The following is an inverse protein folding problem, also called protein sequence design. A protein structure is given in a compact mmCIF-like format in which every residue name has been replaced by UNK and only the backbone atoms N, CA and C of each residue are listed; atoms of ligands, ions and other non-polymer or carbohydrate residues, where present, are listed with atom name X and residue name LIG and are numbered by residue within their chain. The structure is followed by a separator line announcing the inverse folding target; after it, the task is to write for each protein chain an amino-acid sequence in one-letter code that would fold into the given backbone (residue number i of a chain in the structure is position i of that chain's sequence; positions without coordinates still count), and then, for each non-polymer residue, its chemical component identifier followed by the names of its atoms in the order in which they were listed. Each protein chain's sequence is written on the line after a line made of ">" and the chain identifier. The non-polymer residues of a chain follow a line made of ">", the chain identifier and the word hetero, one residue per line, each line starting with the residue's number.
data_IF_786544134420
#
_entry.id   IF_786544134420
#
_cell.length_a   1.000
_cell.length_b   1.000
_cell.length_c   1.000
_cell.angle_alpha   90.00
_cell.angle_beta   90.00
_cell.angle_gamma   90.00
#
_symmetry.space_group_name_H-M   'P 1'
#
loop_
_entity.id
_entity.type
_entity.pdbx_description
1 polymer ?
#
# COMPACT_ATOMS: atom_id res chain seq x y z
N UNK A 1 32.42 -8.35 -3.26
CA UNK A 1 31.95 -9.70 -2.86
C UNK A 1 30.62 -9.12 -3.10
N UNK A 2 29.62 -10.38 -4.25
CA UNK A 2 27.77 -10.27 -4.68
C UNK A 2 27.41 -10.19 -3.07
N UNK A 3 26.69 -9.64 -2.82
CA UNK A 3 25.64 -9.50 -1.85
C UNK A 3 24.76 -11.03 -1.69
N UNK A 4 24.45 -11.62 -0.28
CA UNK A 4 23.48 -12.87 -0.28
C UNK A 4 21.89 -12.65 -0.94
N UNK A 5 21.73 -11.14 -1.48
CA UNK A 5 20.63 -11.35 -2.33
C UNK A 5 21.02 -10.94 -3.65
N UNK A 6 21.59 -11.16 -4.73
CA UNK A 6 22.38 -11.03 -5.74
C UNK A 6 21.16 -12.15 -6.32
N UNK A 7 21.09 -12.09 -7.64
CA UNK A 7 20.09 -12.86 -8.51
C UNK A 7 18.80 -13.81 -7.07
N UNK A 8 18.53 -13.30 -6.60
CA UNK A 8 17.17 -14.25 -6.18
C UNK A 8 16.23 -13.95 -6.74
N UNK A 9 15.31 -15.03 -7.10
CA UNK A 9 14.39 -15.01 -7.69
C UNK A 9 12.85 -15.41 -6.74
N UNK A 10 12.07 -14.88 -7.40
CA UNK A 10 10.68 -15.01 -7.09
C UNK A 10 9.79 -15.65 -8.14
N UNK A 11 8.45 -16.16 -7.84
CA UNK A 11 7.32 -16.91 -8.70
C UNK A 11 6.42 -16.08 -8.78
N UNK A 12 6.47 -15.50 -9.55
CA UNK A 12 5.93 -14.13 -10.11
C UNK A 12 4.53 -14.23 -11.51
N UNK A 13 3.70 -13.31 -11.54
CA UNK A 13 3.05 -12.77 -12.86
C UNK A 13 3.38 -11.50 -13.02
N UNK A 14 4.34 -11.78 -14.49
CA UNK A 14 4.70 -11.00 -15.43
C UNK A 14 3.57 -10.60 -16.26
N UNK A 15 3.23 -9.16 -16.43
CA UNK A 15 2.10 -8.66 -16.76
C UNK A 15 2.68 -8.15 -18.59
N UNK A 16 1.41 -7.68 -19.17
CA UNK A 16 1.77 -7.27 -20.23
C UNK A 16 2.36 -5.95 -21.16
N UNK A 17 2.79 -4.99 -19.68
CA UNK A 17 3.43 -4.01 -19.20
C UNK A 17 4.98 -4.29 -18.67
N UNK A 18 5.28 -5.59 -18.36
CA UNK A 18 6.38 -6.32 -17.87
C UNK A 18 6.67 -5.94 -16.18
N UNK A 19 5.96 -5.45 -15.70
CA UNK A 19 5.37 -5.26 -14.08
C UNK A 19 5.38 -6.61 -13.72
N UNK A 20 5.41 -7.41 -12.50
CA UNK A 20 5.24 -8.18 -11.47
C UNK A 20 4.41 -8.16 -10.46
N UNK A 21 3.60 -8.75 -10.53
CA UNK A 21 2.31 -9.17 -9.63
C UNK A 21 2.84 -10.63 -8.97
N UNK A 22 2.29 -10.31 -7.92
CA UNK A 22 2.38 -11.77 -6.72
C UNK A 22 1.29 -12.34 -6.48
N UNK A 23 -0.36 -11.59 -6.71
CA UNK A 23 -1.37 -12.03 -6.73
C UNK A 23 -1.73 -12.25 -7.85
N UNK A 24 -3.17 -12.48 -8.41
CA UNK A 24 -3.61 -12.91 -10.08
C UNK A 24 -5.14 -12.70 -9.62
N UNK A 25 -5.44 -11.25 -8.89
CA UNK A 25 -6.87 -11.26 -9.12
C UNK A 25 -7.71 -10.79 -10.05
N UNK A 26 -8.67 -10.95 -10.49
CA UNK A 26 -10.19 -10.45 -11.28
C UNK A 26 -10.67 -9.93 -10.44
N UNK A 27 -10.39 -8.29 -10.72
CA UNK A 27 -11.81 -6.87 -10.02
C UNK A 27 -12.89 -7.06 -10.73
N UNK A 28 -13.89 -6.48 -9.34
CA UNK A 28 -15.04 -5.95 -9.82
C UNK A 28 -15.16 -4.32 -9.23
N UNK A 29 -15.00 -3.72 -10.06
CA UNK A 29 -14.18 -2.30 -9.70
C UNK A 29 -15.34 -0.93 -9.46
N UNK A 30 -16.30 -0.53 -8.51
CA UNK A 30 -17.17 0.56 -8.69
C UNK A 30 -16.73 1.64 -9.09
N UNK A 31 -16.92 2.29 -9.80
CA UNK A 31 -16.58 3.57 -10.28
C UNK A 31 -17.33 4.56 -9.11
N UNK A 32 -17.83 4.59 -8.43
CA UNK A 32 -18.98 4.93 -7.50
C UNK A 32 -19.81 4.62 -6.38
N UNK A 33 -19.79 4.92 -5.32
CA UNK A 33 -20.71 4.44 -3.99
C UNK A 33 -21.59 3.50 -4.27
N UNK A 34 -22.59 4.02 -5.08
CA UNK A 34 -24.18 3.73 -5.56
C UNK A 34 -24.09 2.61 -7.11
N UNK A 35 -22.68 2.62 -7.37
CA UNK A 35 -22.81 1.30 -8.19
C UNK A 35 -21.67 0.03 -7.34
N UNK A 36 -21.85 -0.04 -5.80
CA UNK A 36 -21.21 -1.22 -4.92
C UNK A 36 -21.66 -2.06 -4.91
N UNK A 37 -23.26 -1.94 -4.94
CA UNK A 37 -24.02 -3.35 -4.97
C UNK A 37 -24.42 -4.22 -5.95
N UNK A 38 -24.29 -3.34 -7.55
CA UNK A 38 -24.28 -4.35 -9.02
C UNK A 38 -22.57 -4.40 -8.63
N UNK A 39 -21.99 -4.39 -8.34
CA UNK A 39 -20.35 -5.09 -8.03
C UNK A 39 -20.51 -6.18 -6.99
N UNK A 40 -20.91 -6.25 -6.11
CA UNK A 40 -20.87 -7.01 -5.21
C UNK A 40 -22.30 -8.33 -5.95
N UNK A 41 -22.80 -7.90 -6.31
CA UNK A 41 -24.35 -8.86 -6.98
C UNK A 41 -22.78 -9.76 -8.02
N UNK A 42 -22.57 -9.01 -9.17
CA UNK A 42 -21.58 -10.08 -9.82
C UNK A 42 -20.54 -10.35 -9.14
N UNK A 43 -19.73 -10.37 -8.04
CA UNK A 43 -19.11 -10.85 -7.28
C UNK A 43 -19.46 -12.16 -6.37
N UNK A 44 -20.96 -12.04 -6.01
CA UNK A 44 -21.60 -13.26 -5.30
C UNK A 44 -21.84 -14.05 -6.74
N UNK A 45 -22.12 -13.70 -7.94
CA UNK A 45 -22.28 -14.90 -8.87
C UNK A 45 -21.18 -15.13 -9.32
N UNK A 46 -20.38 -14.90 -9.84
CA UNK A 46 -19.02 -15.32 -10.44
C UNK A 46 -18.05 -15.87 -8.95
N UNK A 47 -17.83 -16.55 -8.81
CA UNK A 47 -16.55 -16.97 -7.80
C UNK A 47 -15.24 -16.87 -8.23
N UNK A 48 -13.92 -16.92 -7.92
CA UNK A 48 -12.99 -16.16 -8.12
C UNK A 48 -12.14 -14.67 -8.77
N UNK A 49 -13.85 -13.87 -8.18
CA UNK A 49 -13.61 -12.50 -8.52
C UNK A 49 -13.94 -11.44 -7.10
N UNK A 50 -12.96 -10.47 -7.14
CA UNK A 50 -13.21 -9.36 -5.83
C UNK A 50 -13.71 -8.19 -6.47
N UNK A 51 -14.97 -7.85 -5.24
CA UNK A 51 -15.59 -6.51 -5.55
C UNK A 51 -14.90 -5.62 -4.38
N UNK A 52 -14.63 -4.26 -4.74
CA UNK A 52 -13.82 -3.52 -3.70
C UNK A 52 -14.89 -2.10 -3.34
N UNK A 53 -15.97 -2.18 -2.37
CA UNK A 53 -16.79 -1.57 -2.74
C UNK A 53 -15.79 -0.19 -1.87
N UNK A 54 -16.59 0.86 -1.89
CA UNK A 54 -15.98 2.28 -1.24
C UNK A 54 -17.47 3.45 -0.94
N UNK A 55 -16.49 4.23 -0.55
CA UNK A 55 -17.93 5.25 0.02
C UNK A 55 -18.09 6.51 -1.17
N UNK A 56 -17.32 6.74 -1.86
CA UNK A 56 -16.90 7.80 -2.90
C UNK A 56 -17.40 8.08 -4.14
N UNK A 57 -17.14 8.87 -5.18
CA UNK A 57 -17.11 8.45 -6.92
C UNK A 57 -18.50 9.32 -7.18
N UNK A 58 -18.62 10.63 -6.44
CA UNK A 58 -19.62 11.19 -6.88
C UNK A 58 -19.65 12.74 -6.23
N UNK A 59 -19.96 14.17 -7.10
CA UNK A 59 -19.89 15.27 -6.95
C UNK A 59 -18.22 15.73 -6.24
N UNK A 60 -17.03 14.69 -6.83
CA UNK A 60 -16.04 15.42 -6.40
C UNK A 60 -15.47 16.27 -7.88
N UNK A 61 -14.90 17.25 -7.82
CA UNK A 61 -14.79 18.35 -8.50
C UNK A 61 -12.55 18.36 -8.08
N UNK A 62 -12.01 19.26 -9.01
CA UNK A 62 -10.80 19.83 -8.79
C UNK A 62 -9.73 18.31 -8.28
N UNK A 63 -8.91 18.72 -7.49
CA UNK A 63 -7.67 17.79 -7.19
C UNK A 63 -8.14 17.26 -6.56
N UNK A 64 -9.51 16.98 -5.72
CA UNK A 64 -10.25 15.80 -5.05
C UNK A 64 -10.59 14.62 -6.03
N UNK A 65 -11.32 15.80 -7.37
CA UNK A 65 -11.49 14.04 -8.43
C UNK A 65 -10.59 13.74 -8.87
N UNK A 66 -9.76 14.21 -9.29
CA UNK A 66 -8.44 13.76 -10.26
C UNK A 66 -7.77 12.97 -9.48
N UNK A 67 -7.40 12.75 -7.52
CA UNK A 67 -6.80 11.94 -7.00
C UNK A 67 -7.74 10.98 -7.14
N UNK A 68 -8.93 11.06 -6.85
CA UNK A 68 -10.15 9.64 -7.18
C UNK A 68 -9.93 8.54 -8.56
N UNK A 69 -9.65 9.53 -9.49
CA UNK A 69 -9.43 8.86 -10.42
C UNK A 69 -8.07 8.25 -10.47
N UNK A 70 -7.21 8.96 -10.33
CA UNK A 70 -5.70 8.58 -10.04
C UNK A 70 -5.91 6.86 -9.20
N UNK A 71 -6.37 6.93 -8.12
CA UNK A 71 -6.59 6.05 -6.77
C UNK A 71 -7.09 4.45 -7.81
N UNK A 72 -8.30 4.95 -8.28
CA UNK A 72 -9.08 4.02 -8.99
C UNK A 72 -8.56 3.35 -10.18
N UNK A 73 -7.85 3.97 -11.04
CA UNK A 73 -7.10 3.75 -12.09
C UNK A 73 -5.76 2.70 -11.49
N UNK A 74 -5.48 3.53 -10.93
CA UNK A 74 -3.98 2.92 -9.99
C UNK A 74 -3.98 1.32 -9.49
N UNK A 75 -5.49 1.39 -8.47
CA UNK A 75 -6.01 0.29 -8.23
C UNK A 75 -6.05 -1.12 -9.20
N UNK A 76 -6.72 -0.46 -10.21
CA UNK A 76 -7.15 -1.65 -11.35
C UNK A 76 -5.37 -1.95 -11.78
N UNK A 77 -4.91 -1.19 -12.40
CA UNK A 77 -3.75 -0.98 -12.77
C UNK A 77 -2.83 -1.84 -11.94
N UNK A 78 -2.71 -1.94 -10.99
CA UNK A 78 -1.58 -2.36 -9.97
C UNK A 78 -1.55 -4.34 -10.61
N UNK A 79 -0.08 -4.69 -10.75
CA UNK A 79 0.01 -6.09 -10.85
C UNK A 79 -0.61 -6.79 -10.41
N UNK A 80 -0.79 -7.25 -8.94
CA UNK A 80 -1.74 -8.08 -8.60
C UNK A 80 -3.56 -8.15 -9.36
N UNK A 81 -3.44 -7.61 -10.05
CA UNK A 81 -4.39 -7.22 -10.37
C UNK A 81 -4.73 -8.09 -11.97
N UNK A 82 -5.30 -8.75 -12.48
CA UNK A 82 -4.89 -9.26 -13.53
C UNK A 82 -6.06 -9.01 -14.77
N UNK A 83 -7.45 -8.92 -14.40
CA UNK A 83 -8.54 -8.13 -15.64
C UNK A 83 -9.46 -7.08 -14.17
N UNK A 84 -10.24 -6.53 -14.99
CA UNK A 84 -10.77 -5.24 -14.41
C UNK A 84 -12.52 -5.65 -15.00
N UNK A 85 -13.05 -5.51 -14.33
CA UNK A 85 -14.80 -5.21 -14.69
C UNK A 85 -15.06 -3.86 -13.72
N UNK A 86 -15.27 -2.61 -14.94
CA UNK A 86 -15.66 -1.71 -14.29
C UNK A 86 -16.49 -1.13 -14.36
N UNK A 87 -17.43 -1.02 -13.39
CA UNK A 87 -18.89 -0.12 -13.36
C UNK A 87 -18.94 1.04 -12.31
N UNK A 88 -19.77 1.65 -13.40
CA UNK A 88 -20.50 3.12 -12.84
C UNK A 88 -21.73 3.00 -12.97
N UNK A 89 -22.22 4.13 -12.28
CA UNK A 89 -23.74 4.94 -12.39
C UNK A 89 -23.58 4.89 -13.97
N UNK A 90 -22.76 6.31 -14.51
CA UNK A 90 -22.76 6.80 -15.74
C UNK A 90 -21.44 6.41 -16.30
N UNK A 91 -21.58 6.30 -17.92
CA UNK A 91 -20.68 6.33 -19.02
C UNK A 91 -19.04 7.18 -19.06
N UNK A 92 -18.99 8.09 -18.71
CA UNK A 92 -17.68 9.39 -18.69
C UNK A 92 -16.41 8.63 -17.81
N UNK A 93 -17.03 8.33 -16.58
CA UNK A 93 -16.04 8.38 -15.38
C UNK A 93 -15.98 6.83 -15.50
N UNK A 94 -17.20 5.75 -15.62
CA UNK A 94 -16.59 4.31 -16.07
C UNK A 94 -15.76 4.36 -17.29
N UNK A 95 -15.79 4.97 -18.44
CA UNK A 95 -14.83 5.00 -19.49
C UNK A 95 -13.48 5.64 -19.09
N UNK A 96 -13.58 6.54 -18.07
CA UNK A 96 -12.15 7.52 -17.95
C UNK A 96 -11.37 6.27 -17.30
N UNK A 97 -11.90 5.79 -15.60
CA UNK A 97 -11.10 4.58 -15.39
C UNK A 97 -10.47 3.32 -16.38
N UNK A 98 -11.70 2.81 -16.94
CA UNK A 98 -11.23 1.82 -17.50
C UNK A 98 -10.39 1.99 -19.13
N UNK A 99 -10.27 3.28 -19.58
CA UNK A 99 -8.86 3.23 -20.37
C UNK A 99 -8.11 3.72 -19.50
N UNK A 100 -7.90 4.41 -18.54
CA UNK A 100 -6.61 4.33 -17.98
C UNK A 100 -5.76 3.09 -17.25
N UNK A 101 -6.63 1.98 -17.22
CA UNK A 101 -6.16 0.86 -16.83
C UNK A 101 -5.77 0.19 -18.10
N UNK A 102 -6.42 0.22 -19.19
CA UNK A 102 -6.16 -0.62 -20.27
C UNK A 102 -4.83 -0.30 -20.57
N UNK A 103 -4.30 1.07 -20.39
CA UNK A 103 -2.89 1.35 -20.87
C UNK A 103 -1.69 0.52 -20.31
N UNK A 104 -2.12 0.12 -19.09
CA UNK A 104 -1.39 -1.23 -18.63
C UNK A 104 -1.04 -2.46 -19.91
N UNK A 105 -2.12 -2.46 -20.54
CA UNK A 105 -2.08 -3.81 -21.58
C UNK A 105 -3.23 -5.08 -20.67
N UNK A 106 -3.63 -5.55 -19.90
CA UNK A 106 -4.53 -5.82 -18.94
C UNK A 106 -5.85 -5.93 -19.91
N UNK A 107 -7.16 -6.79 -19.32
CA UNK A 107 -8.09 -7.29 -20.21
C UNK A 107 -9.26 -6.08 -19.33
N UNK A 108 -9.86 -5.14 -19.98
CA UNK A 108 -10.48 -4.26 -19.29
C UNK A 108 -11.75 -4.55 -19.56
N UNK A 109 -13.24 -4.14 -19.18
CA UNK A 109 -14.96 -4.42 -18.99
C UNK A 109 -15.29 -3.30 -18.47
N UNK A 110 -15.86 -2.50 -19.20
CA UNK A 110 -16.83 -1.26 -18.30
C UNK A 110 -18.49 -1.59 -18.49
N UNK A 111 -18.95 -1.18 -17.93
CA UNK A 111 -20.43 -1.27 -17.69
C UNK A 111 -21.29 -0.08 -17.11
N UNK A 112 -22.28 0.88 -17.82
CA UNK A 112 -23.15 1.42 -17.02
C UNK A 112 -24.30 1.24 -16.59
N UNK A 113 -25.06 1.57 -15.37
CA UNK A 113 -26.06 1.15 -14.63
C UNK A 113 -27.59 2.30 -14.85
N UNK A 114 -27.21 3.72 -15.33
CA UNK A 114 -28.01 4.43 -15.82
C UNK A 114 -28.40 3.82 -17.32
N UNK A 115 -29.49 4.39 -17.60
CA UNK A 115 -30.44 3.39 -18.62
C UNK A 115 -30.32 1.99 -19.45
N UNK A 116 -29.82 1.10 -18.67
CA UNK A 116 -29.49 -0.12 -18.51
C UNK A 116 -30.48 -0.65 -16.99
N UNK A 117 -30.33 -0.32 -15.92
CA UNK A 117 -30.78 -0.41 -15.04
C UNK A 117 -29.81 -2.05 -14.23
N UNK A 118 -29.78 -2.39 -13.41
CA UNK A 118 -29.02 -3.18 -12.25
C UNK A 118 -29.00 -4.71 -13.00
N UNK A 119 -30.36 -5.20 -13.20
CA UNK A 119 -30.46 -6.50 -13.82
C UNK A 119 -29.61 -6.91 -15.06
N UNK A 120 -29.96 -6.05 -15.92
CA UNK A 120 -28.87 -6.14 -16.99
C UNK A 120 -27.29 -5.88 -17.25
N UNK A 121 -26.90 -5.02 -15.97
CA UNK A 121 -25.93 -4.55 -15.99
C UNK A 121 -24.99 -5.81 -15.25
N UNK A 122 -25.62 -6.28 -14.29
CA UNK A 122 -25.31 -7.60 -13.83
C UNK A 122 -24.94 -8.85 -14.30
N UNK A 123 -26.19 -9.03 -15.36
CA UNK A 123 -26.21 -9.68 -16.08
C UNK A 123 -25.26 -10.11 -17.14
N UNK A 124 -24.87 -8.90 -17.78
CA UNK A 124 -23.55 -8.76 -18.76
C UNK A 124 -22.34 -8.88 -18.22
N UNK A 125 -22.01 -8.07 -16.93
CA UNK A 125 -20.61 -8.08 -16.51
C UNK A 125 -20.36 -9.45 -15.51
N UNK A 126 -21.54 -10.20 -15.14
CA UNK A 126 -21.37 -11.31 -14.32
C UNK A 126 -21.12 -12.55 -15.96
N UNK A 127 -21.48 -12.24 -17.13
CA UNK A 127 -20.65 -12.99 -18.00
C UNK A 127 -19.24 -12.65 -18.64
N UNK A 128 -18.88 -11.32 -18.35
CA UNK A 128 -17.38 -10.77 -18.98
C UNK A 128 -16.81 -11.28 -17.64
N UNK A 129 -16.99 -11.26 -16.35
CA UNK A 129 -16.33 -11.60 -15.44
C UNK A 129 -15.77 -13.17 -15.18
N UNK A 130 -16.72 -13.81 -15.91
CA UNK A 130 -16.65 -15.43 -15.72
C UNK A 130 -15.57 -15.20 -16.65
N UNK A 131 -15.71 -14.99 -17.92
CA UNK A 131 -14.50 -14.87 -19.15
C UNK A 131 -13.09 -14.68 -18.69
N UNK A 132 -13.43 -13.42 -17.56
CA UNK A 132 -11.61 -13.34 -17.26
C UNK A 132 -11.18 -13.65 -15.89
N UNK A 133 -11.99 -14.56 -15.06
CA UNK A 133 -11.48 -15.92 -14.11
C UNK A 133 -11.12 -17.26 -15.21
N UNK A 134 -11.49 -17.40 -16.11
CA UNK A 134 -11.26 -18.33 -16.97
C UNK A 134 -9.59 -18.13 -17.81
N UNK A 135 -9.84 -17.23 -18.37
CA UNK A 135 -8.24 -16.36 -18.69
C UNK A 135 -7.61 -16.41 -17.70
N UNK A 136 -7.36 -15.75 -16.28
CA UNK A 136 -6.68 -15.29 -15.08
C UNK A 136 -6.07 -16.65 -14.55
N UNK A 137 -6.70 -17.60 -14.59
CA UNK A 137 -6.32 -19.18 -13.63
C UNK A 137 -5.58 -19.99 -15.01
N UNK A 138 -5.88 -19.29 -16.14
CA UNK A 138 -4.51 -20.43 -17.18
C UNK A 138 -3.24 -19.55 -16.86
N UNK A 139 -3.12 -18.38 -16.26
CA UNK A 139 -1.74 -18.18 -16.35
C UNK A 139 -0.99 -18.41 -15.21
N UNK A 140 0.42 -18.95 -15.54
CA UNK A 140 1.64 -19.27 -14.98
C UNK A 140 2.13 -18.50 -14.28
N UNK A 141 2.28 -18.36 -12.78
CA UNK A 141 3.61 -17.94 -12.39
C UNK A 141 5.26 -17.89 -12.92
N UNK A 142 6.03 -17.18 -13.38
CA UNK A 142 6.82 -17.62 -13.80
C UNK A 142 8.52 -16.54 -12.88
N UNK A 143 9.60 -17.48 -12.93
CA UNK A 143 11.01 -16.97 -12.47
C UNK A 143 10.89 -15.31 -12.79
N UNK A 144 10.75 -14.57 -11.67
CA UNK A 144 11.32 -12.96 -11.86
C UNK A 144 12.48 -12.70 -10.82
N UNK A 145 13.37 -11.96 -11.28
CA UNK A 145 14.03 -11.30 -10.29
C UNK A 145 13.50 -11.24 -9.46
N UNK A 146 14.06 -10.79 -7.62
CA UNK A 146 12.99 -9.92 -6.47
C UNK A 146 13.52 -8.28 -6.86
N UNK A 147 14.53 -7.83 -7.52
CA UNK A 147 14.38 -6.50 -8.07
C UNK A 147 12.96 -6.31 -8.63
N UNK A 148 12.36 -6.61 -9.73
CA UNK A 148 11.08 -6.83 -10.13
C UNK A 148 9.87 -5.91 -9.36
N UNK A 149 10.02 -6.42 -8.19
CA UNK A 149 9.01 -6.56 -7.04
C UNK A 149 9.22 -5.29 -6.62
N UNK A 150 7.90 -4.44 -6.23
CA UNK A 150 7.96 -3.24 -5.95
C UNK A 150 6.92 -3.98 -3.90
N UNK A 151 7.74 -2.55 -3.63
CA UNK A 151 7.49 -3.02 -2.08
C UNK A 151 7.48 -2.03 -1.35
N UNK A 152 6.14 -1.99 -0.50
CA UNK A 152 5.73 -0.25 0.18
C UNK A 152 5.72 -0.67 1.77
N UNK A 153 6.37 0.13 2.11
CA UNK A 153 6.40 0.20 4.13
C UNK A 153 5.26 1.55 4.96
N UNK A 154 4.38 1.14 5.41
CA UNK A 154 3.92 2.08 6.53
C UNK A 154 4.29 1.41 7.90
N UNK A 155 4.15 2.18 9.14
CA UNK A 155 4.20 1.28 10.29
C UNK A 155 2.96 1.79 10.71
N UNK A 156 1.91 0.95 12.18
CA UNK A 156 0.81 1.32 12.45
C UNK A 156 0.78 0.72 13.86
N UNK A 157 0.11 1.57 14.91
CA UNK A 157 -0.34 1.61 16.26
C UNK A 157 1.27 1.09 16.56
N UNK A 158 1.98 2.04 16.32
CA UNK A 158 3.64 2.43 17.02
C UNK A 158 3.46 2.48 18.66
N UNK A 159 4.81 1.75 19.04
CA UNK A 159 5.17 1.43 20.46
C UNK A 159 6.44 1.91 20.77
N UNK A 160 7.04 1.92 21.72
CA UNK A 160 8.45 2.04 22.18
C UNK A 160 8.95 1.13 20.96
N UNK A 161 8.74 -0.14 21.25
CA UNK A 161 9.62 -1.40 20.58
C UNK A 161 9.51 -1.44 19.14
N UNK A 162 8.57 -0.41 18.23
CA UNK A 162 8.09 -0.39 17.11
C UNK A 162 9.53 0.46 16.54
N UNK A 163 10.10 1.12 16.91
CA UNK A 163 11.27 1.89 16.91
C UNK A 163 12.56 1.33 17.27
N UNK A 164 12.58 0.57 17.95
CA UNK A 164 13.78 -0.04 18.55
C UNK A 164 13.78 -1.43 17.75
N UNK A 165 12.87 -1.91 17.27
CA UNK A 165 12.95 -3.02 16.50
C UNK A 165 12.28 -3.45 15.46
N UNK A 166 10.71 -3.42 15.26
CA UNK A 166 10.19 -3.40 13.58
C UNK A 166 10.41 -2.13 12.64
N UNK A 167 10.59 -1.36 12.65
CA UNK A 167 11.11 -0.04 12.11
C UNK A 167 12.37 -0.96 11.74
N UNK A 168 13.32 -1.15 12.55
CA UNK A 168 14.86 -1.09 12.27
C UNK A 168 15.02 -2.43 10.82
N UNK A 169 14.14 -3.17 11.74
CA UNK A 169 13.77 -4.64 10.97
C UNK A 169 13.33 -4.30 9.68
N UNK A 170 12.55 -3.51 9.15
CA UNK A 170 12.22 -2.72 7.76
C UNK A 170 13.15 -2.15 7.11
N UNK A 171 13.83 -1.28 7.49
CA UNK A 171 15.27 -0.53 7.62
C UNK A 171 16.43 -1.40 7.29
N UNK A 172 16.60 -2.77 7.72
CA UNK A 172 17.35 -3.36 7.33
C UNK A 172 17.47 -3.99 6.14
N UNK A 173 16.11 -4.33 5.93
CA UNK A 173 15.40 -5.12 4.63
C UNK A 173 15.97 -3.86 3.49
N UNK A 174 15.52 -2.77 3.78
CA UNK A 174 15.88 -2.01 2.54
C UNK A 174 17.86 -1.28 2.37
N UNK A 175 18.29 -1.39 3.51
CA UNK A 175 19.37 -1.50 3.10
C UNK A 175 19.69 -2.38 2.35
N UNK A 176 19.28 -3.24 2.14
CA UNK A 176 19.89 -4.91 1.30
C UNK A 176 19.47 -4.52 0.49
N UNK A 177 17.81 -4.67 -0.35
CA UNK A 177 17.51 -4.54 -1.10
C UNK A 177 17.59 -3.54 -2.11
N UNK A 178 17.66 -2.72 -1.52
CA UNK A 178 17.76 -1.28 -2.47
C UNK A 178 19.41 -1.24 -3.47
N UNK A 179 20.05 -1.99 -2.88
CA UNK A 179 20.91 -2.21 -3.72
C UNK A 179 21.39 -3.53 -5.03
N UNK A 180 20.28 -4.24 -4.85
CA UNK A 180 19.96 -5.39 -5.67
C UNK A 180 18.70 -4.35 -6.67
N UNK A 181 18.41 -3.34 -6.62
CA UNK A 181 17.48 -2.50 -7.59
C UNK A 181 16.04 -2.96 -7.42
N UNK A 182 15.55 -2.98 -6.05
CA UNK A 182 14.23 -2.82 -5.97
C UNK A 182 13.80 -1.45 -6.04
N UNK A 183 11.90 -1.37 -5.67
CA UNK A 183 11.75 -0.07 -5.94
C UNK A 183 10.95 -0.18 -4.46
N UNK A 184 11.09 0.74 -3.50
CA UNK A 184 10.49 0.62 -2.28
C UNK A 184 9.91 1.96 -2.05
N UNK A 185 8.96 2.13 -1.47
CA UNK A 185 7.86 3.37 -1.31
C UNK A 185 8.05 3.30 0.39
N UNK A 186 8.11 4.56 1.00
CA UNK A 186 7.44 4.63 2.22
C UNK A 186 6.83 6.22 2.25
N UNK A 187 5.66 6.56 3.11
CA UNK A 187 4.93 7.91 3.32
C UNK A 187 4.92 8.04 4.82
N UNK A 188 3.68 8.42 5.36
CA UNK A 188 3.41 8.81 6.29
C UNK A 188 3.35 10.39 6.66
N UNK A 189 2.90 11.28 6.11
CA UNK A 189 4.07 13.02 6.03
C UNK A 189 3.69 13.75 7.28
N UNK A 190 2.87 13.01 7.94
CA UNK A 190 2.33 13.59 9.29
C UNK A 190 3.41 13.00 10.69
N UNK A 191 3.72 11.95 10.41
CA UNK A 191 4.24 10.80 11.12
C UNK A 191 5.81 11.46 11.42
N UNK A 192 6.40 12.44 9.97
CA UNK A 192 7.62 12.56 9.94
C UNK A 192 7.61 13.90 10.89
N UNK A 193 7.01 14.61 11.88
CA UNK A 193 7.24 16.00 12.42
C UNK A 193 7.72 15.67 13.90
N UNK A 194 8.87 16.41 14.05
CA UNK A 194 10.00 16.34 14.72
C UNK A 194 11.29 15.58 14.12
N UNK A 195 11.39 14.41 13.07
CA UNK A 195 12.26 14.22 12.08
C UNK A 195 12.56 14.51 11.26
N UNK A 196 12.01 15.79 10.67
CA UNK A 196 11.52 16.51 9.58
C UNK A 196 12.90 16.72 8.59
N UNK A 197 13.79 17.68 9.42
CA UNK A 197 15.09 17.82 9.46
C UNK A 197 16.62 16.68 8.85
N UNK A 198 15.67 14.70 9.43
CA UNK A 198 17.02 13.95 9.03
C UNK A 198 15.89 13.39 8.22
N UNK A 199 14.76 13.72 7.52
CA UNK A 199 14.14 12.87 6.80
C UNK A 199 14.89 13.44 5.10
N UNK A 200 14.44 14.91 5.47
CA UNK A 200 15.46 16.25 4.40
C UNK A 200 16.45 16.06 3.72
N UNK A 201 17.61 15.67 5.01
CA UNK A 201 18.51 15.04 4.48
C UNK A 201 18.66 13.64 3.87
N UNK A 202 17.95 12.68 3.98
CA UNK A 202 17.80 11.32 3.28
C UNK A 202 17.33 11.29 1.96
N UNK A 203 17.36 12.52 1.39
CA UNK A 203 17.01 12.61 -0.10
C UNK A 203 18.76 12.22 -0.85
N UNK A 204 18.11 12.05 -2.11
CA UNK A 204 19.80 11.35 -2.89
C UNK A 204 20.67 12.87 -3.33
N UNK A 205 19.63 14.02 -2.99
CA UNK A 205 20.23 15.54 -3.31
C UNK A 205 19.61 16.21 -3.01
N UNK A 206 20.15 17.28 -2.40
CA UNK A 206 19.15 18.72 -2.04
C UNK A 206 18.29 19.46 -2.58
N UNK A 207 17.67 19.21 -4.18
CA UNK A 207 16.83 19.55 -5.25
C UNK A 207 15.60 18.40 -4.54
N UNK A 208 15.62 17.00 -4.59
CA UNK A 208 15.15 16.08 -4.17
C UNK A 208 14.26 16.67 -2.18
N UNK A 209 15.39 16.75 -1.97
CA UNK A 209 15.20 17.27 -0.27
C UNK A 209 14.25 18.45 -0.27
N UNK A 210 14.65 19.64 -0.80
CA UNK A 210 13.81 20.82 -0.65
C UNK A 210 12.46 20.23 -1.19
N UNK A 211 12.30 20.00 -2.72
CA UNK A 211 10.83 19.56 -2.69
C UNK A 211 10.14 18.88 -1.80
N UNK A 212 10.53 17.50 -0.93
CA UNK A 212 10.37 16.89 -0.05
C UNK A 212 10.11 17.66 1.21
N UNK A 213 10.64 18.40 1.49
CA UNK A 213 10.32 19.46 2.56
C UNK A 213 9.27 20.62 1.88
N UNK A 214 9.05 21.17 1.08
CA UNK A 214 7.99 21.88 0.64
C UNK A 214 6.76 21.02 0.59
N UNK A 215 6.55 20.01 0.19
CA UNK A 215 5.42 19.22 0.32
C UNK A 215 4.67 18.49 1.80
N UNK A 216 5.85 18.82 2.33
CA UNK A 216 5.99 18.10 4.16
C UNK A 216 4.84 19.37 4.63
N UNK A 217 5.79 20.44 4.40
CA UNK A 217 5.76 21.86 4.80
C UNK A 217 3.94 21.78 4.81
N UNK A 218 3.78 21.68 3.37
CA UNK A 218 2.05 22.30 2.82
C UNK A 218 1.24 21.43 3.56
N UNK A 219 1.43 19.92 3.63
CA UNK A 219 0.84 19.34 4.43
C UNK A 219 0.60 19.66 6.09
N UNK A 220 1.95 20.33 6.87
CA UNK A 220 1.82 20.99 7.68
C UNK A 220 0.70 22.28 8.12
N UNK A 221 0.76 22.60 7.20
CA UNK A 221 0.35 23.90 7.15
C UNK A 221 -0.76 23.95 6.59
N UNK A 222 -1.64 22.98 5.88
CA UNK A 222 -2.57 22.92 5.32
C UNK A 222 -3.88 22.04 5.45
N UNK A 223 -3.44 21.20 6.35
CA UNK A 223 -4.17 20.39 6.49
C UNK A 223 -4.01 19.93 8.35
N UNK A 224 -2.71 20.15 8.65
CA UNK A 224 -2.58 19.66 10.43
C UNK A 224 -2.56 20.92 11.50
N UNK A 225 -2.22 22.27 10.89
CA UNK A 225 -2.47 23.75 11.63
C UNK A 225 -3.25 24.38 11.45
N UNK A 226 -4.25 24.33 10.01
CA UNK A 226 -5.48 24.97 9.42
C UNK A 226 -6.53 24.29 10.52
N UNK A 227 -6.30 23.17 10.66
CA UNK A 227 -7.78 22.35 11.35
C UNK A 227 -7.34 21.82 12.81
N UNK A 228 -6.12 21.65 13.37
CA UNK A 228 -5.69 21.50 14.86
C UNK A 228 -6.77 22.14 15.55
N UNK A 229 -7.12 21.69 17.13
CA UNK A 229 -7.93 22.34 18.21
C UNK A 229 -6.34 22.53 19.02
N UNK A 230 -7.43 22.66 20.28
CA UNK A 230 -5.99 23.56 21.26
C UNK A 230 -4.30 22.25 21.78
N UNK A 231 -4.84 21.11 21.08
CA UNK A 231 -3.57 20.30 21.39
C UNK A 231 -3.12 19.02 20.11
N UNK A 232 -2.12 19.08 19.67
CA UNK A 232 -2.15 18.40 18.19
C UNK A 232 -2.06 16.67 18.59
N UNK A 233 -1.70 16.35 19.82
CA UNK A 233 -2.11 14.67 20.48
C UNK A 233 -2.88 14.40 20.01
N UNK A 234 -4.11 15.05 20.06
CA UNK A 234 -5.47 14.02 19.24
C UNK A 234 -5.45 13.34 17.79
N UNK A 235 -4.16 13.86 17.05
CA UNK A 235 -4.10 13.19 15.79
C UNK A 235 -2.54 12.53 15.81
N UNK A 236 -1.86 13.23 16.47
CA UNK A 236 -0.30 12.49 16.47
C UNK A 236 0.64 13.27 17.70
N UNK A 237 1.51 11.91 18.46
CA UNK A 237 1.07 10.92 19.22
C UNK A 237 -0.60 10.13 19.35
N UNK A 238 -1.16 9.45 18.44
CA UNK A 238 -2.16 8.78 18.85
C UNK A 238 -2.65 8.97 20.40
N UNK A 239 -3.49 8.25 21.22
CA UNK A 239 -3.58 8.13 22.58
C UNK A 239 -2.93 6.81 22.69
N UNK A 240 -3.46 5.68 21.77
CA UNK A 240 -2.80 4.30 21.41
C UNK A 240 -1.25 4.78 21.55
N UNK A 241 -0.67 5.41 21.16
CA UNK A 241 1.03 5.11 20.85
C UNK A 241 1.38 5.83 22.55
N UNK A 242 0.75 6.83 23.15
CA UNK A 242 1.07 7.11 24.49
C UNK A 242 0.81 6.12 25.41
N UNK A 243 -0.29 5.29 25.40
CA UNK A 243 -0.43 4.06 26.21
C UNK A 243 0.51 3.04 25.91
N UNK A 244 1.32 3.04 24.50
CA UNK A 244 2.68 2.13 24.06
C UNK A 244 3.72 2.72 24.46
N UNK A 245 3.79 3.52 25.44
CA UNK A 245 4.97 4.33 25.83
C UNK A 245 5.58 5.35 24.90
N UNK A 246 5.20 5.97 24.08
CA UNK A 246 5.40 6.74 23.38
C UNK A 246 5.56 8.22 24.31
N UNK A 247 6.33 9.06 24.02
CA UNK A 247 6.57 10.25 25.13
C UNK A 247 6.34 11.74 24.40
N UNK A 248 6.75 11.66 23.38
CA UNK A 248 6.94 13.15 22.44
C UNK A 248 6.71 12.57 20.61
N UNK A 249 6.46 13.38 20.07
CA UNK A 249 6.11 13.27 18.63
C UNK A 249 7.34 12.87 18.13
N UNK A 250 8.56 13.45 18.72
CA UNK A 250 9.97 13.17 18.16
C UNK A 250 10.66 11.89 18.56
N UNK A 251 10.41 12.05 19.10
CA UNK A 251 10.24 10.10 19.95
C UNK A 251 10.02 8.88 18.74
N UNK A 252 8.47 9.45 18.32
CA UNK A 252 7.65 8.90 17.65
C UNK A 252 7.84 8.82 16.03
N UNK A 253 8.67 10.08 15.79
CA UNK A 253 9.03 10.33 13.84
C UNK A 253 10.44 9.99 14.19
N UNK A 254 11.13 9.67 15.22
CA UNK A 254 12.71 9.06 14.63
C UNK A 254 12.54 7.62 14.49
N UNK A 255 11.63 6.98 15.70
CA UNK A 255 11.49 5.10 15.26
C UNK A 255 10.73 5.03 14.07
N UNK A 256 9.88 6.11 13.34
CA UNK A 256 9.27 6.23 12.25
C UNK A 256 10.11 6.07 11.20
N UNK A 257 11.01 6.80 10.96
CA UNK A 257 12.02 7.17 10.01
C UNK A 257 13.37 6.20 9.99
N UNK A 258 13.41 5.29 10.97
CA UNK A 258 14.14 4.22 11.03
C UNK A 258 13.72 3.25 9.70
N UNK A 259 12.95 3.08 9.35
CA UNK A 259 12.00 2.00 8.27
C UNK A 259 12.19 2.27 6.97
N UNK A 260 13.29 3.01 6.98
CA UNK A 260 14.24 3.32 5.85
C UNK A 260 15.42 3.15 6.14
N UNK A 261 15.92 2.41 6.90
CA UNK A 261 17.02 2.11 7.17
C UNK A 261 18.57 2.85 7.39
N UNK A 262 19.41 2.70 7.44
CA UNK A 262 20.77 3.20 7.67
C UNK A 262 21.54 3.83 6.88
N UNK A 263 21.21 3.27 5.83
CA UNK A 263 22.56 3.81 4.69
C UNK A 263 21.11 4.52 3.49
N UNK A 264 20.22 3.54 2.93
CA UNK A 264 19.35 4.21 2.31
C UNK A 264 18.89 5.81 2.08
N UNK A 265 18.75 6.29 0.88
CA UNK A 265 18.68 7.44 0.31
C UNK A 265 17.24 7.19 -0.16
N UNK A 266 16.19 7.99 -0.07
CA UNK A 266 15.27 8.12 -1.22
C UNK A 266 15.48 9.38 -2.38
N UNK A 267 14.99 8.76 -3.52
CA UNK A 267 15.04 9.40 -5.41
C UNK A 267 14.36 10.05 -5.97
N UNK A 268 12.80 10.10 -5.20
CA UNK A 268 11.86 10.98 -5.76
C UNK A 268 10.83 11.05 -4.56
N UNK A 269 9.97 12.03 -4.76
CA UNK A 269 8.60 12.37 -4.13
C UNK A 269 7.52 12.14 -4.85
N UNK A 270 6.62 11.08 -4.70
CA UNK A 270 5.30 11.01 -5.40
C UNK A 270 4.08 12.00 -4.34
N UNK A 271 2.99 11.64 -5.13
CA UNK A 271 1.90 12.34 -5.30
C UNK A 271 1.21 11.47 -4.41
N UNK A 272 0.16 11.47 -3.47
CA UNK A 272 -0.99 10.45 -3.74
C UNK A 272 -1.72 9.49 -4.55
N UNK A 273 -1.43 8.22 -4.64
CA UNK A 273 -1.46 7.20 -5.97
C UNK A 273 -0.94 7.51 -7.18
N UNK A 274 0.35 8.02 -6.92
CA UNK A 274 1.34 8.60 -7.93
C UNK A 274 2.15 7.05 -8.20
N UNK A 275 2.57 6.28 -9.61
CA UNK A 275 3.34 5.39 -9.66
C UNK A 275 4.82 6.35 -9.71
N UNK A 276 5.59 5.21 -9.29
CA UNK A 276 7.12 5.78 -9.44
C UNK A 276 7.47 5.74 -11.61
N UNK A 277 8.02 7.04 -11.75
CA UNK A 277 8.84 7.34 -12.99
C UNK A 277 10.59 6.90 -12.83
N UNK A 278 11.12 7.15 -11.83
CA UNK A 278 12.19 7.96 -12.03
C UNK A 278 13.68 6.74 -11.40
N UNK A 279 13.14 5.71 -12.13
CA UNK A 279 13.87 4.08 -12.20
C UNK A 279 13.47 3.34 -10.42
N UNK A 280 14.52 2.57 -10.27
CA UNK A 280 14.77 1.81 -9.22
C UNK A 280 15.23 2.35 -7.80
N UNK A 281 14.43 2.07 -7.10
CA UNK A 281 15.26 2.89 -5.59
C UNK A 281 14.33 3.52 -5.02
N UNK A 282 14.36 4.06 -3.81
CA UNK A 282 13.09 4.37 -2.41
C UNK A 282 12.39 5.67 -3.34
N UNK A 283 11.18 5.50 -2.83
CA UNK A 283 10.39 7.14 -3.08
C UNK A 283 9.50 7.24 -1.48
N UNK A 284 9.47 8.47 -1.38
CA UNK A 284 8.42 8.82 -0.40
C UNK A 284 7.27 9.72 -1.23
N UNK A 285 6.34 9.23 -0.74
CA UNK A 285 4.65 9.04 -1.21
C UNK A 285 4.53 9.85 -0.39
N UNK A 286 3.67 11.03 -0.73
CA UNK A 286 2.29 11.95 0.16
C UNK A 286 1.20 11.06 0.67
N UNK A 287 1.19 10.69 1.80
CA UNK A 287 0.06 9.95 2.37
C UNK A 287 -0.24 10.50 3.40
N UNK A 288 -1.58 10.16 4.27
CA UNK A 288 -1.82 10.45 5.40
C UNK A 288 -1.70 8.99 6.40
N UNK A 289 -1.57 8.98 7.56
CA UNK A 289 -0.93 8.53 8.64
C UNK A 289 -1.87 7.06 8.67
N UNK A 290 -2.73 7.41 8.49
CA UNK A 290 -4.23 6.61 8.21
C UNK A 290 -4.25 5.33 7.30
N UNK A 291 -4.03 3.76 8.15
CA UNK A 291 -3.25 2.80 7.60
C UNK A 291 -3.86 2.41 6.27
N UNK A 292 -5.52 2.17 6.21
CA UNK A 292 -6.02 1.96 4.92
C UNK A 292 -6.09 2.63 3.93
N UNK A 293 -5.78 3.78 4.47
CA UNK A 293 -5.71 5.09 3.61
C UNK A 293 -4.45 4.63 2.45
N UNK A 294 -3.50 5.02 3.41
CA UNK A 294 -1.83 4.82 3.23
C UNK A 294 -1.84 3.68 2.51
N UNK A 295 -2.19 2.43 2.80
CA UNK A 295 -1.70 1.40 1.95
C UNK A 295 -2.93 1.45 0.58
N UNK A 296 -3.97 2.00 0.36
CA UNK A 296 -4.10 1.63 -0.80
C UNK A 296 -4.07 2.64 -1.31
N UNK A 297 -3.86 3.93 -1.16
CA UNK A 297 -2.26 4.45 -2.26
C UNK A 297 -1.05 3.88 -2.48
N UNK A 298 -0.53 3.49 -1.76
CA UNK A 298 0.47 2.60 -2.12
C UNK A 298 0.40 1.31 -3.49
N UNK A 299 -0.81 0.86 -2.82
CA UNK A 299 -1.14 -0.42 -4.02
C UNK A 299 -1.85 0.30 -5.11
N UNK A 300 -2.10 1.21 -5.22
CA UNK A 300 -2.90 1.98 -6.12
C UNK A 300 -1.60 2.97 -7.08
N UNK A 301 -0.69 3.35 -6.53
CA UNK A 301 1.17 3.51 -7.04
C UNK A 301 1.69 2.03 -7.39
N UNK A 302 1.54 1.14 -7.27
CA UNK A 302 1.81 -0.07 -8.07
C UNK A 302 2.94 -0.71 -6.90
N UNK A 303 2.90 -0.52 -5.69
CA UNK A 303 3.55 -1.44 -4.74
C UNK A 303 2.78 -3.01 -4.79
N UNK A 304 2.97 -4.14 -5.20
CA UNK A 304 2.86 -5.36 -4.84
C UNK A 304 2.82 -6.42 -3.89
N UNK A 305 3.50 -5.47 -2.78
CA UNK A 305 3.77 -6.27 -1.09
C UNK A 305 3.86 -4.98 -0.42
N UNK A 306 3.14 -4.90 0.92
CA UNK A 306 3.48 -4.05 1.79
C UNK A 306 3.94 -4.33 2.69
N UNK A 307 4.70 -4.40 3.54
CA UNK A 307 5.20 -4.69 5.04
C UNK A 307 4.88 -3.10 5.93
N UNK A 308 4.23 -4.51 6.93
CA UNK A 308 3.72 -3.42 8.14
C UNK A 308 4.32 -3.63 9.41
N UNK A 309 5.77 -2.99 9.91
CA UNK A 309 5.56 -2.83 11.14
C UNK A 309 5.12 -2.53 12.55
N UNK A 310 4.44 -3.44 13.27
CA UNK A 310 3.53 -2.65 14.47
C UNK A 310 4.04 -2.68 15.98
N UNK A 311 3.48 -2.05 16.56
CA UNK A 311 3.86 -1.86 18.13
C UNK A 311 2.33 -3.24 18.83
N UNK A 312 1.46 -2.42 18.77
CA UNK A 312 0.26 -2.94 19.35
C UNK A 312 -0.53 -3.64 18.63
N UNK A 313 -0.35 -4.27 17.12
CA UNK A 313 -0.73 -5.24 16.57
C UNK A 313 -2.20 -4.91 15.60
N UNK A 314 -1.58 -3.65 14.66
CA UNK A 314 -2.74 -3.30 14.01
C UNK A 314 -3.61 -4.86 12.97
N UNK A 315 -4.76 -4.60 12.78
CA UNK A 315 -5.11 -5.42 12.34
C UNK A 315 -4.95 -5.15 10.37
N UNK A 316 -5.05 -4.28 10.00
CA UNK A 316 -5.27 -3.95 8.85
C UNK A 316 -5.07 -4.49 7.38
N UNK A 317 -5.07 -4.88 6.57
CA UNK A 317 -4.94 -6.20 5.20
C UNK A 317 -5.13 -4.72 4.04
N UNK A 318 -5.65 -5.74 2.88
CA UNK A 318 -5.76 -4.63 1.87
C UNK A 318 -6.74 -5.70 0.86
N UNK A 319 -7.26 -5.18 -0.28
CA UNK A 319 -8.05 -6.35 -0.98
C UNK A 319 -6.83 -6.35 -2.11
N UNK A 320 -5.73 -5.62 -2.60
CA UNK A 320 -4.93 -5.70 -3.65
C UNK A 320 -3.94 -6.34 -3.11
N UNK A 321 -2.73 -5.79 -2.08
CA UNK A 321 -1.73 -6.06 -1.94
C UNK A 321 -1.50 -7.40 -0.47
N UNK A 322 -1.00 -8.05 -0.46
CA UNK A 322 -0.96 -8.82 0.55
C UNK A 322 0.17 -8.08 1.55
N UNK A 323 -0.01 -7.09 3.25
CA UNK A 323 -0.16 -7.07 4.34
C UNK A 323 0.99 -7.75 4.98
N UNK A 324 2.37 -8.05 5.19
CA UNK A 324 2.89 -8.56 6.08
C UNK A 324 3.22 -8.34 7.25
N UNK A 325 2.62 -8.39 8.26
CA UNK A 325 2.91 -7.88 10.23
C UNK A 325 4.18 -8.14 10.72
N UNK A 326 4.67 -7.02 10.82
CA UNK A 326 5.97 -6.94 11.80
C UNK A 326 5.83 -6.66 12.94
N UNK A 327 6.28 -7.53 13.67
CA UNK A 327 5.92 -7.03 15.47
C UNK A 327 7.80 -7.07 16.24
N UNK A 328 8.29 -6.08 17.36
CA UNK A 328 9.10 -6.44 18.43
C UNK A 328 8.78 -6.52 19.53
N UNK A 329 7.05 -6.35 19.88
CA UNK A 329 6.62 -6.29 20.74
C UNK A 329 6.15 -7.58 21.22
N UNK A 330 6.66 -8.34 22.38
CA UNK A 330 6.62 -9.77 23.28
C UNK A 330 5.14 -9.81 24.05
N UNK A 331 4.45 -8.72 23.72
CA UNK A 331 2.91 -8.58 24.43
C UNK A 331 2.12 -9.10 23.30
N UNK A 332 2.59 -7.87 22.04
CA UNK A 332 1.92 -8.63 20.55
C UNK A 332 1.93 -9.89 20.23
N UNK A 333 3.03 -10.34 20.13
CA UNK A 333 3.36 -11.59 20.19
C UNK A 333 2.57 -12.67 20.99
N UNK A 334 2.54 -12.69 21.90
CA UNK A 334 1.63 -13.68 23.15
C UNK A 334 0.02 -13.56 23.06
N UNK A 335 -0.49 -12.14 22.39
CA UNK A 335 -1.85 -11.95 22.60
C UNK A 335 -2.38 -11.67 21.12
N UNK A 336 -1.70 -11.54 20.60
CA UNK A 336 -2.23 -11.03 18.81
C UNK A 336 -1.21 -11.83 17.95
N UNK A 337 -0.76 -13.28 17.98
CA UNK A 337 -0.01 -13.91 17.25
C UNK A 337 -0.86 -14.34 15.72
N UNK A 338 -1.95 -14.68 15.56
CA UNK A 338 -2.78 -14.86 14.60
C UNK A 338 -2.35 -13.29 13.57
N UNK A 339 -2.34 -12.51 13.90
CA UNK A 339 -1.92 -11.41 12.90
C UNK A 339 -0.79 -10.92 12.75
N UNK A 340 0.36 -11.59 12.95
CA UNK A 340 1.90 -11.43 12.88
C UNK A 340 2.65 -12.14 11.83
N UNK A 341 3.01 -12.15 10.75
CA UNK A 341 3.67 -12.48 9.95
C UNK A 341 5.37 -12.89 10.67
N UNK A 342 6.05 -11.86 10.96
CA UNK A 342 7.48 -11.77 11.20
C UNK A 342 7.32 -11.74 12.93
N UNK A 343 7.72 -12.15 13.63
CA UNK A 343 8.21 -12.24 14.61
C UNK A 343 9.83 -11.80 14.65
N UNK A 344 9.80 -10.46 15.52
CA UNK A 344 11.46 -10.13 15.71
C UNK A 344 11.58 -9.69 17.12
N UNK A 345 10.78 -10.05 18.19
CA UNK A 345 10.54 -9.53 19.51
C UNK A 345 11.96 -10.21 20.28
N UNK A 346 12.44 -10.88 19.67
CA UNK A 346 14.24 -11.96 19.88
C UNK A 346 14.99 -10.29 19.78
N UNK A 347 15.08 -9.36 18.80
CA UNK A 347 15.98 -8.07 19.33
C UNK A 347 16.05 -7.82 20.65
N UNK A 348 14.82 -7.06 21.32
CA UNK A 348 14.85 -6.66 22.33
C UNK A 348 15.31 -7.67 23.70
N UNK A 349 15.73 -8.91 23.14
CA UNK A 349 15.53 -9.68 24.37
C UNK A 349 17.64 -10.14 24.09
N UNK A 350 18.17 -9.49 22.93
CA UNK A 350 19.28 -9.88 22.45
C UNK A 350 19.49 -11.13 21.88
N UNK A 351 18.49 -11.93 21.67
CA UNK A 351 18.35 -13.19 21.09
C UNK A 351 19.10 -13.40 19.20
N UNK A 352 18.46 -11.98 19.16
CA UNK A 352 18.49 -11.76 17.54
C UNK A 352 18.93 -10.63 17.20
N UNK A 353 19.69 -10.43 16.26
CA UNK A 353 20.07 -9.15 15.24
C UNK A 353 19.59 -8.32 14.53
N UNK A 354 19.47 -6.61 14.72
CA UNK A 354 18.93 -6.15 13.44
C UNK A 354 18.97 -6.87 12.44
N UNK A 355 20.33 -7.10 11.62
CA UNK A 355 20.87 -8.25 10.32
C UNK A 355 20.09 -9.35 10.26
N UNK A 356 19.34 -10.29 11.43
CA UNK A 356 19.16 -11.33 11.06
C UNK A 356 17.42 -11.10 11.07
N UNK A 357 17.19 -10.54 11.65
CA UNK A 357 15.93 -9.83 11.44
C UNK A 357 15.50 -8.69 10.17
N UNK A 358 16.31 -8.64 9.41
CA UNK A 358 15.85 -8.19 7.94
C UNK A 358 15.84 -9.38 7.30
N UNK A 359 16.78 -10.38 7.29
CA UNK A 359 17.00 -11.33 6.88
C UNK A 359 15.60 -11.92 6.70
N UNK A 360 15.11 -12.58 8.06
CA UNK A 360 14.10 -12.72 8.17
C UNK A 360 12.74 -12.38 7.58
N UNK A 361 12.39 -11.50 7.73
CA UNK A 361 11.67 -10.34 6.88
C UNK A 361 11.89 -10.34 5.47
N UNK A 362 13.18 -10.65 4.79
CA UNK A 362 13.52 -10.64 3.13
C UNK A 362 12.70 -11.71 2.68
N UNK A 363 13.28 -13.09 3.88
CA UNK A 363 12.77 -14.48 3.41
C UNK A 363 10.91 -14.35 3.70
N UNK A 364 10.06 -13.85 3.89
CA UNK A 364 8.92 -13.41 4.39
C UNK A 364 8.33 -12.99 3.13
N UNK A 365 8.78 -11.93 2.36
CA UNK A 365 8.93 -11.30 1.04
C UNK A 365 8.95 -12.34 0.37
N UNK A 366 9.83 -12.89 0.56
CA UNK A 366 9.66 -13.98 -1.09
C UNK A 366 9.09 -15.25 -0.87
N UNK A 367 8.50 -15.73 0.39
CA UNK A 367 7.58 -16.68 0.82
C UNK A 367 6.18 -16.18 0.48
N UNK A 368 5.92 -15.27 0.58
CA UNK A 368 4.40 -14.22 0.10
C UNK A 368 4.58 -14.13 -1.59
N UNK A 369 5.78 -13.26 -1.98
CA UNK A 369 5.68 -13.63 -3.30
C UNK A 369 5.56 -14.66 -3.98
N UNK A 370 5.94 -15.62 -3.74
CA UNK A 370 5.85 -17.28 -4.07
C UNK A 370 4.19 -18.04 -3.64
N UNK A 371 3.64 -17.06 -2.86
CA UNK A 371 2.16 -17.35 -2.66
C UNK A 371 1.86 -18.21 -1.63
N UNK A 372 2.40 -17.72 -0.67
CA UNK A 372 1.79 -17.87 0.93
C UNK A 372 0.90 -16.74 0.88
N UNK A 373 0.10 -17.09 1.92
CA UNK A 373 -0.87 -15.89 2.29
C UNK A 373 -0.19 -15.18 3.11
N UNK A 374 -0.55 -13.87 4.03
CA UNK A 374 -0.36 -13.38 4.76
C UNK A 374 -1.56 -13.73 6.16
N UNK A 375 -1.20 -13.29 7.13
CA UNK A 375 -1.88 -13.45 8.35
C UNK A 375 -3.22 -12.61 7.94
N UNK A 376 -3.09 -11.20 7.29
CA UNK A 376 -4.45 -10.46 7.05
C UNK A 376 -4.82 -11.31 5.94
N UNK A 377 -4.42 -11.84 5.10
CA UNK A 377 -5.14 -12.38 3.84
C UNK A 377 -5.93 -13.51 4.06
N UNK A 378 -5.16 -14.63 5.25
CA UNK A 378 -5.85 -15.89 5.71
C UNK A 378 -6.82 -15.23 6.48
N UNK A 379 -6.78 -14.37 7.41
CA UNK A 379 -7.99 -13.80 8.35
C UNK A 379 -9.09 -13.00 7.23
N UNK A 380 -8.83 -12.53 5.97
CA UNK A 380 -9.99 -11.96 5.42
C UNK A 380 -10.08 -10.33 5.37
N UNK A 381 -8.58 -9.63 5.94
CA UNK A 381 -9.01 -8.75 6.52
C UNK A 381 -8.59 -7.96 4.23
N UNK A 382 -9.72 -6.80 4.27
CA UNK A 382 -9.72 -5.90 2.62
C UNK A 382 -10.36 -4.45 3.07
N UNK A 383 -9.72 -3.89 4.44
CA UNK A 383 -9.62 -2.63 4.06
C UNK A 383 -9.56 -1.77 3.02
N UNK A 384 -9.99 -1.40 2.13
CA UNK A 384 -10.01 -0.19 1.36
C UNK A 384 -10.40 0.79 1.61
N UNK A 385 -9.39 2.36 1.79
CA UNK A 385 -10.03 3.54 1.87
C UNK A 385 -9.53 4.49 1.11
N UNK A 386 -10.55 5.44 0.61
CA UNK A 386 -9.78 6.46 -0.09
C UNK A 386 -9.62 7.62 0.27
N UNK A 387 -8.34 8.22 -0.22
CA UNK A 387 -8.40 9.35 0.59
C UNK A 387 -9.31 11.05 -0.54
N UNK A 388 -9.72 11.72 0.58
CA UNK A 388 -10.55 13.19 0.44
C UNK A 388 -9.95 13.78 0.64
N UNK A 389 -9.86 15.21 -0.09
CA UNK A 389 -9.49 16.40 0.46
C UNK A 389 -10.17 17.17 0.22
N UNK A 390 -11.51 17.52 -0.06
CA UNK A 390 -13.01 18.31 0.35
C UNK A 390 -13.64 17.60 0.34
N UNK A 391 -15.13 18.36 0.83
CA UNK A 391 -16.59 18.24 0.99
C UNK A 391 -16.93 17.92 -0.59
N UNK A 392 -18.03 17.01 -1.05
CA UNK A 392 -18.47 17.00 -2.65
C UNK A 392 -19.18 18.28 -2.61
N UNK A 393 -19.33 18.55 -3.66
CA UNK A 393 -20.27 19.45 -3.72
C UNK A 393 -22.28 19.53 -3.55
#
# INVERSE_FOLDING_TARGET
>A
MSSKYSNVTVKGFRRENGRVGVRNHVVILPVDDISNAACEAVANNVKGTLAIPHAYGRLQFGEDLELHFRTMIGTGANPNVAAVVVIGIEPGWTKRIADGIRETGKPVAEFSIEQNGDFETIWAASWKAKEFVHWSTELQREECPLSDIWISTKCGESDTTTGLGSCPTVGNMYDKLLPEGITGFFGETSEITGAEHICQKRAVNEEVGERWYKMWKAYQDDVIFAHQTDDLSDSQPTKGNIEGGLTTIEEKALGNLEKIGRTSKYIDILEPAEAPKSGKGLYFMDSSSAAAECVTLMAAGGAVIHTFPTGQGNVVGNPIVPVIKITANPRTVRTMSEHVDVDVSGILRREMTIDEAGDELIDMIRRTANGRNTAAEALGHREFSMTKLYRSA
#
